data_IF_769800125511
#
_entry.id   IF_769800125511
#
_cell.length_a   1.000
_cell.length_b   1.000
_cell.length_c   1.000
_cell.angle_alpha   90.00
_cell.angle_beta   90.00
_cell.angle_gamma   90.00
#
_symmetry.space_group_name_H-M   'P 1'
#
loop_
_entity.id
_entity.type
_entity.pdbx_description
1 polymer ?
#
# COMPACT_ATOMS: atom_id res chain seq x y z
N UNK A 1 1.67 -14.03 8.64
CA UNK A 1 3.25 -12.95 8.73
C UNK A 1 3.70 -13.17 9.97
N UNK A 2 5.44 -13.80 9.65
CA UNK A 2 6.06 -13.16 10.74
C UNK A 2 6.63 -11.59 10.92
N UNK A 3 6.97 -11.53 11.63
CA UNK A 3 7.41 -9.94 12.21
C UNK A 3 8.77 -10.04 11.00
N UNK A 4 9.36 -11.27 10.37
CA UNK A 4 10.86 -11.85 10.16
C UNK A 4 10.34 -11.08 8.31
N UNK A 5 9.42 -11.26 8.15
CA UNK A 5 9.03 -10.95 6.69
C UNK A 5 8.99 -9.59 6.33
N UNK A 6 8.96 -8.85 7.19
CA UNK A 6 8.80 -6.96 7.48
C UNK A 6 10.53 -6.85 7.11
N UNK A 7 11.56 -7.77 7.14
CA UNK A 7 13.17 -7.61 7.05
C UNK A 7 13.23 -7.19 5.38
N UNK A 8 14.46 -6.49 5.23
CA UNK A 8 15.04 -7.23 4.33
C UNK A 8 15.33 -8.14 3.84
N UNK A 9 14.85 -9.36 2.78
CA UNK A 9 15.78 -10.68 2.26
C UNK A 9 16.80 -10.74 2.07
N UNK A 10 17.75 -11.62 2.19
CA UNK A 10 19.22 -11.71 1.83
C UNK A 10 18.57 -12.06 0.13
N UNK A 11 17.51 -13.20 0.34
CA UNK A 11 16.74 -13.42 -0.97
C UNK A 11 16.10 -12.86 -1.97
N UNK A 12 15.91 -11.61 -1.26
CA UNK A 12 15.10 -10.76 -2.26
C UNK A 12 15.45 -10.21 -3.50
N UNK A 13 14.71 -9.95 -4.51
CA UNK A 13 15.23 -9.79 -5.92
C UNK A 13 14.74 -8.69 -6.65
N UNK A 14 13.58 -7.61 -6.18
CA UNK A 14 12.95 -6.72 -6.64
C UNK A 14 14.19 -5.83 -7.28
N UNK A 15 14.55 -4.88 -6.71
CA UNK A 15 15.51 -4.02 -6.78
C UNK A 15 16.28 -4.57 -7.72
N UNK A 16 17.20 -5.57 -7.70
CA UNK A 16 17.70 -6.33 -9.07
C UNK A 16 16.69 -6.41 -10.61
N UNK A 17 15.74 -6.77 -10.31
CA UNK A 17 14.88 -6.90 -11.49
C UNK A 17 14.12 -5.17 -12.01
N UNK A 18 14.72 -4.16 -10.78
CA UNK A 18 13.96 -2.72 -11.40
C UNK A 18 15.37 -2.31 -12.32
N UNK A 19 16.59 -2.71 -11.92
CA UNK A 19 17.57 -2.24 -12.43
C UNK A 19 18.27 -2.80 -13.47
N UNK A 20 18.08 -4.22 -13.92
CA UNK A 20 18.06 -4.92 -14.67
C UNK A 20 19.35 -6.28 -14.45
N UNK A 21 19.99 -5.97 -13.17
CA UNK A 21 20.61 -6.83 -12.08
C UNK A 21 20.55 -8.80 -12.60
N UNK A 22 19.13 -8.65 -12.68
CA UNK A 22 18.90 -9.29 -12.52
C UNK A 22 17.46 -9.41 -14.53
N UNK A 23 17.76 -10.84 -15.45
CA UNK A 23 16.50 -10.84 -15.86
C UNK A 23 15.27 -11.01 -15.69
N UNK A 24 14.40 -10.45 -16.19
CA UNK A 24 13.19 -11.06 -15.82
C UNK A 24 12.51 -12.46 -16.44
N UNK A 25 13.32 -13.14 -17.65
CA UNK A 25 12.74 -13.57 -18.48
C UNK A 25 13.62 -14.94 -17.83
N UNK A 26 15.01 -14.23 -17.12
CA UNK A 26 15.51 -15.70 -16.93
C UNK A 26 14.85 -16.16 -15.16
N UNK A 27 14.28 -15.05 -14.46
CA UNK A 27 13.83 -15.14 -13.61
C UNK A 27 12.24 -16.72 -13.36
N UNK A 28 11.68 -16.30 -14.25
CA UNK A 28 10.43 -16.19 -14.70
C UNK A 28 10.31 -18.08 -15.52
N UNK A 29 11.82 -18.15 -16.11
CA UNK A 29 12.17 -19.64 -16.96
C UNK A 29 12.87 -20.54 -15.45
N UNK A 30 13.50 -19.88 -14.44
CA UNK A 30 14.11 -21.01 -13.48
C UNK A 30 13.20 -21.06 -12.36
N UNK A 31 12.02 -19.99 -12.20
CA UNK A 31 10.89 -20.53 -11.24
C UNK A 31 10.03 -21.30 -11.78
N UNK A 32 9.41 -21.61 -13.23
CA UNK A 32 9.01 -22.46 -13.70
C UNK A 32 9.63 -24.01 -13.64
N UNK A 33 10.81 -23.84 -14.10
CA UNK A 33 11.81 -25.33 -14.00
C UNK A 33 11.85 -25.46 -12.24
N UNK A 34 11.99 -25.12 -11.37
CA UNK A 34 12.04 -25.15 -10.17
C UNK A 34 10.41 -25.81 -9.99
N UNK A 35 9.66 -25.35 -10.26
CA UNK A 35 8.17 -25.33 -9.66
C UNK A 35 7.59 -27.31 -10.50
N UNK A 36 8.02 -26.96 -11.51
CA UNK A 36 7.78 -28.32 -12.26
C UNK A 36 8.77 -29.80 -11.56
N UNK A 37 9.76 -29.72 -11.30
CA UNK A 37 10.65 -30.32 -10.52
C UNK A 37 10.03 -30.66 -9.71
N UNK A 38 9.71 -29.50 -8.78
CA UNK A 38 9.20 -29.99 -6.94
C UNK A 38 7.44 -29.78 -7.20
N UNK A 39 6.61 -29.99 -8.31
CA UNK A 39 5.09 -30.32 -8.18
C UNK A 39 5.46 -31.11 -9.13
N UNK A 40 5.96 -32.32 -9.30
CA UNK A 40 6.11 -33.22 -10.58
C UNK A 40 5.09 -32.94 -11.84
N UNK A 41 5.91 -32.15 -12.33
CA UNK A 41 5.35 -31.59 -14.38
C UNK A 41 3.71 -30.94 -14.07
N UNK A 42 3.23 -30.50 -12.97
CA UNK A 42 1.93 -29.75 -13.00
C UNK A 42 2.09 -28.35 -13.68
N UNK A 43 0.98 -27.71 -13.96
CA UNK A 43 1.20 -26.44 -14.76
C UNK A 43 0.95 -25.51 -13.25
N UNK A 44 2.08 -24.67 -13.64
CA UNK A 44 2.30 -23.91 -12.74
C UNK A 44 0.93 -22.45 -12.75
N UNK A 45 0.22 -22.00 -11.39
CA UNK A 45 -0.69 -21.03 -10.91
C UNK A 45 0.01 -19.70 -11.55
N UNK A 46 -0.57 -19.08 -12.06
CA UNK A 46 -0.25 -17.47 -12.43
C UNK A 46 0.03 -16.84 -10.76
N UNK A 47 -0.35 -17.23 -9.50
CA UNK A 47 0.42 -17.01 -8.15
C UNK A 47 1.42 -16.79 -8.20
N UNK A 48 2.26 -17.76 -9.01
CA UNK A 48 3.80 -18.04 -8.77
C UNK A 48 4.69 -16.87 -9.73
N UNK A 49 3.67 -16.24 -10.37
CA UNK A 49 4.60 -15.24 -10.84
C UNK A 49 4.04 -13.72 -10.76
N UNK A 50 2.92 -13.65 -9.95
CA UNK A 50 2.44 -12.43 -9.12
C UNK A 50 3.39 -11.32 -9.51
N UNK A 51 4.39 -11.09 -9.06
CA UNK A 51 5.16 -10.29 -8.89
C UNK A 51 5.51 -9.54 -10.50
N UNK A 52 5.99 -10.53 -10.99
CA UNK A 52 6.84 -10.44 -12.36
C UNK A 52 5.49 -9.54 -13.05
N UNK A 53 4.21 -10.52 -13.00
CA UNK A 53 3.11 -9.97 -13.84
C UNK A 53 2.49 -8.63 -13.60
N UNK A 54 2.50 -8.04 -12.37
CA UNK A 54 2.28 -6.83 -11.80
C UNK A 54 3.15 -5.69 -12.21
N UNK A 55 4.50 -6.16 -12.32
CA UNK A 55 5.22 -5.58 -12.81
C UNK A 55 5.04 -5.22 -14.49
N UNK A 56 4.60 -6.25 -15.39
CA UNK A 56 4.21 -6.10 -16.90
C UNK A 56 3.21 -5.27 -16.77
N UNK A 57 2.05 -5.94 -15.85
CA UNK A 57 0.67 -4.86 -16.23
C UNK A 57 1.15 -3.25 -15.93
N UNK A 58 1.37 -2.97 -15.34
CA UNK A 58 2.08 -1.43 -15.01
C UNK A 58 3.00 -0.89 -16.32
N UNK A 59 3.70 -1.27 -16.11
CA UNK A 59 4.60 -0.96 -17.46
C UNK A 59 3.62 -0.98 -18.97
N UNK A 60 2.88 -1.96 -19.31
CA UNK A 60 1.50 -2.00 -20.04
C UNK A 60 1.23 -0.81 -20.03
N UNK A 61 0.52 -0.39 -18.86
CA UNK A 61 -0.27 0.61 -18.33
C UNK A 61 0.06 1.81 -18.48
N UNK A 62 1.27 2.03 -18.56
CA UNK A 62 1.97 2.97 -18.51
C UNK A 62 2.58 3.77 -19.93
N UNK A 63 2.81 2.60 -21.11
CA UNK A 63 3.63 3.11 -22.11
C UNK A 63 3.05 4.05 -23.03
N UNK A 64 1.66 4.01 -22.96
CA UNK A 64 1.08 4.96 -24.19
C UNK A 64 0.25 6.32 -23.36
N UNK A 65 0.90 6.51 -21.89
CA UNK A 65 0.61 7.61 -21.31
C UNK A 65 1.93 8.33 -20.52
N UNK A 66 1.80 9.48 -21.12
CA UNK A 66 2.87 10.29 -21.00
C UNK A 66 2.24 11.07 -19.13
N UNK A 67 1.34 11.31 -19.37
CA UNK A 67 0.89 11.41 -17.67
C UNK A 67 0.37 10.65 -16.91
N UNK A 68 0.82 9.51 -17.02
CA UNK A 68 0.67 8.32 -15.68
C UNK A 68 0.70 8.24 -14.45
N UNK A 69 1.81 9.41 -14.24
CA UNK A 69 2.23 10.01 -12.87
C UNK A 69 1.49 11.23 -12.33
N UNK A 70 0.58 11.50 -13.20
CA UNK A 70 -0.19 13.14 -12.76
C UNK A 70 -1.62 12.80 -12.39
N UNK A 71 -2.04 13.26 -11.97
CA UNK A 71 -3.46 13.20 -11.68
C UNK A 71 -4.14 13.69 -12.61
N UNK A 72 -4.16 15.05 -12.97
CA UNK A 72 -4.41 16.70 -13.47
C UNK A 72 -4.11 15.62 -15.21
N UNK A 73 -5.37 15.46 -16.06
CA UNK A 73 -5.07 14.73 -17.33
C UNK A 73 -4.68 13.88 -17.63
N UNK A 74 -4.36 13.10 -16.60
CA UNK A 74 -4.37 11.44 -16.80
C UNK A 74 -5.41 10.95 -17.40
N UNK A 75 -5.98 10.37 -18.27
CA UNK A 75 -7.00 9.53 -18.66
C UNK A 75 -7.47 8.67 -17.96
N UNK A 76 -6.69 8.00 -16.95
CA UNK A 76 -6.76 6.44 -16.13
C UNK A 76 -7.27 7.13 -14.33
N UNK A 77 -6.90 8.52 -14.30
CA UNK A 77 -6.89 8.80 -12.48
C UNK A 77 -8.79 9.43 -12.59
N UNK A 78 -8.55 8.99 -11.87
CA UNK A 78 -9.88 9.62 -10.90
C UNK A 78 -9.62 11.45 -10.52
N UNK A 79 -10.32 11.92 -10.47
CA UNK A 79 -10.00 13.41 -10.21
C UNK A 79 -10.24 13.58 -8.38
N UNK A 80 -9.70 13.18 -7.79
CA UNK A 80 -10.15 13.56 -6.39
C UNK A 80 -9.34 14.50 -5.60
N UNK A 81 -9.95 15.56 -4.76
CA UNK A 81 -9.91 17.02 -4.36
C UNK A 81 -8.79 16.71 -3.19
N UNK A 82 -7.62 16.06 -3.27
CA UNK A 82 -6.66 15.97 -2.31
C UNK A 82 -6.41 17.09 -1.81
N UNK A 83 -6.09 17.58 -0.25
CA UNK A 83 -5.69 18.83 0.48
C UNK A 83 -4.64 18.97 -0.11
N UNK A 84 -4.07 20.16 0.05
CA UNK A 84 -2.43 20.31 0.38
C UNK A 84 -1.77 20.67 1.63
N UNK A 85 -1.21 19.75 2.11
CA UNK A 85 -0.64 20.05 3.52
C UNK A 85 0.80 19.63 3.69
N UNK A 86 1.70 20.46 3.36
CA UNK A 86 2.97 20.59 3.50
C UNK A 86 3.78 19.90 4.63
N UNK A 87 3.49 20.09 6.04
CA UNK A 87 3.61 20.14 7.21
C UNK A 87 3.08 18.96 7.42
N UNK A 88 1.97 17.86 7.13
CA UNK A 88 1.90 16.79 7.38
C UNK A 88 2.28 15.51 5.89
N UNK A 89 2.34 15.97 5.16
CA UNK A 89 3.31 15.35 3.85
C UNK A 89 4.37 15.25 4.65
N UNK A 90 5.89 16.41 5.01
CA UNK A 90 7.18 16.52 5.66
C UNK A 90 6.61 15.00 7.22
N UNK A 91 5.71 15.48 7.80
CA UNK A 91 5.88 14.37 8.83
C UNK A 91 5.53 13.08 8.61
N UNK A 92 4.91 12.76 7.63
CA UNK A 92 4.68 11.30 6.84
C UNK A 92 6.13 10.89 5.88
N UNK A 93 6.81 11.70 5.37
CA UNK A 93 7.98 11.61 4.81
C UNK A 93 9.24 11.17 5.60
N UNK A 94 9.10 12.07 6.33
CA UNK A 94 10.17 11.83 8.04
C UNK A 94 9.94 10.65 8.84
N UNK A 95 9.09 10.06 9.24
CA UNK A 95 8.37 9.00 9.84
C UNK A 95 7.84 9.85 11.51
N UNK A 96 7.09 10.88 11.38
CA UNK A 96 7.28 11.74 12.39
C UNK A 96 5.76 12.29 12.82
N UNK A 97 5.05 11.22 12.11
CA UNK A 97 3.40 11.20 12.51
C UNK A 97 2.74 11.40 13.34
N UNK A 98 3.65 10.23 14.44
CA UNK A 98 3.17 9.84 15.90
C UNK A 98 2.69 8.43 16.06
N UNK A 99 2.32 7.83 15.05
CA UNK A 99 2.10 6.62 14.71
C UNK A 99 3.31 5.49 14.49
N UNK A 100 3.10 5.02 15.31
CA UNK A 100 5.04 4.23 15.72
C UNK A 100 4.94 2.81 14.49
N UNK A 101 3.88 2.52 13.93
CA UNK A 101 3.74 1.76 12.74
C UNK A 101 4.19 2.43 11.42
N UNK A 102 3.87 3.43 11.28
CA UNK A 102 3.73 3.79 9.97
C UNK A 102 5.51 4.89 10.06
N UNK A 103 5.23 5.70 11.35
CA UNK A 103 6.88 5.81 11.63
C UNK A 103 7.97 4.80 11.47
N UNK A 104 8.40 3.73 11.75
CA UNK A 104 8.93 2.67 11.85
C UNK A 104 9.30 2.01 10.09
N UNK A 105 8.05 2.20 9.69
CA UNK A 105 7.92 2.06 7.78
C UNK A 105 8.82 2.66 7.04
N UNK A 106 8.32 3.96 7.10
CA UNK A 106 9.16 5.52 6.58
C UNK A 106 10.47 5.71 6.76
N UNK A 107 11.30 4.97 8.24
CA UNK A 107 12.17 5.19 9.03
C UNK A 107 12.99 3.84 8.47
N UNK A 108 12.51 2.76 7.81
CA UNK A 108 13.31 1.60 7.40
C UNK A 108 13.43 1.82 5.63
N UNK A 109 12.36 2.20 5.22
CA UNK A 109 12.00 2.71 3.61
C UNK A 109 13.84 3.76 3.28
N UNK A 110 13.43 5.02 4.35
CA UNK A 110 14.97 5.90 3.97
C UNK A 110 16.19 5.33 4.33
N UNK A 111 16.35 4.01 5.57
CA UNK A 111 17.60 3.86 6.02
C UNK A 111 18.34 2.57 4.97
N UNK A 112 17.10 1.63 3.93
CA UNK A 112 17.05 0.43 3.80
C UNK A 112 16.89 0.64 2.04
N UNK A 113 15.89 1.51 1.43
CA UNK A 113 15.60 1.81 0.23
C UNK A 113 14.88 0.25 -0.28
N UNK A 114 14.43 -0.23 1.09
CA UNK A 114 13.25 -1.34 0.77
C UNK A 114 12.39 -1.54 1.92
N UNK A 115 10.71 -1.49 1.59
CA UNK A 115 9.84 -2.04 2.52
C UNK A 115 8.92 -3.28 1.92
N UNK A 116 8.49 -3.99 2.26
CA UNK A 116 7.75 -5.27 2.69
C UNK A 116 6.03 -4.06 1.62
N UNK A 117 5.87 -4.71 0.87
CA UNK A 117 4.19 -4.54 0.17
C UNK A 117 3.33 -3.90 0.60
N UNK A 118 2.91 -4.98 2.17
CA UNK A 118 1.86 -4.54 2.96
C UNK A 118 2.25 -3.39 3.70
N UNK A 119 3.44 -2.92 4.16
CA UNK A 119 4.29 -1.91 4.43
C UNK A 119 3.65 -0.45 3.45
N UNK A 120 3.96 -1.09 2.15
CA UNK A 120 3.82 -0.09 1.43
C UNK A 120 2.40 0.70 1.05
N UNK A 121 0.89 -0.46 1.63
CA UNK A 121 -0.04 -0.53 1.36
C UNK A 121 -0.31 0.46 2.84
N UNK A 122 -0.06 0.04 3.72
CA UNK A 122 -0.20 0.88 5.17
C UNK A 122 0.48 2.15 5.20
N UNK A 123 1.50 2.77 4.51
CA UNK A 123 1.49 3.60 4.74
C UNK A 123 1.01 5.07 3.36
N UNK A 124 0.85 4.28 2.09
CA UNK A 124 0.08 4.69 1.10
C UNK A 124 -1.42 5.09 1.92
N UNK A 125 -2.07 3.99 2.34
CA UNK A 125 -3.12 4.42 2.01
C UNK A 125 -3.37 5.53 3.92
N UNK A 126 -2.50 5.63 4.66
CA UNK A 126 -2.44 6.40 5.67
C UNK A 126 -2.12 8.02 5.24
N UNK A 127 -1.62 7.94 3.77
CA UNK A 127 -0.75 9.13 3.24
C UNK A 127 -2.14 9.99 2.84
N UNK A 128 -2.82 8.86 1.96
CA UNK A 128 -3.86 9.57 0.73
C UNK A 128 -5.39 9.55 1.33
N UNK A 129 -5.91 7.74 1.43
CA UNK A 129 -7.48 7.46 1.34
C UNK A 129 -7.79 7.03 2.80
N UNK A 130 -7.03 6.91 4.06
CA UNK A 130 -6.88 6.76 4.94
C UNK A 130 -7.05 7.86 5.94
N UNK A 131 -6.13 8.69 5.85
CA UNK A 131 -5.88 9.36 7.23
C UNK A 131 -5.50 10.96 7.19
N UNK A 132 -4.60 11.09 6.14
CA UNK A 132 -4.14 12.54 5.72
C UNK A 132 -4.68 13.04 4.44
N UNK A 133 -5.14 12.65 3.72
CA UNK A 133 -5.75 13.06 2.46
C UNK A 133 -5.24 13.83 1.73
N UNK A 134 -4.16 13.56 1.48
CA UNK A 134 -2.73 14.15 0.71
C UNK A 134 -2.87 12.95 -0.93
N UNK A 135 -2.45 14.10 -1.59
CA UNK A 135 -2.63 13.07 -2.90
C UNK A 135 -1.16 12.04 -3.07
N UNK A 136 -1.69 11.33 -4.00
CA UNK A 136 -0.77 10.15 -4.24
C UNK A 136 0.39 10.17 -4.95
N UNK A 137 0.06 11.53 -5.61
CA UNK A 137 1.60 11.89 -6.17
C UNK A 137 2.84 12.01 -5.37
N UNK A 138 2.17 13.25 -4.27
CA UNK A 138 3.74 13.38 -3.37
C UNK A 138 3.94 12.07 -2.81
N UNK A 139 3.11 11.49 -2.47
CA UNK A 139 4.04 9.81 -2.04
C UNK A 139 5.09 9.30 -2.67
N UNK A 140 4.39 9.24 -3.96
CA UNK A 140 4.96 8.81 -5.53
C UNK A 140 6.38 9.33 -5.68
N UNK A 141 6.33 10.62 -5.40
CA UNK A 141 7.75 11.50 -5.36
C UNK A 141 8.81 11.13 -4.09
N UNK A 142 8.02 11.04 -3.05
CA UNK A 142 9.31 10.36 -1.47
C UNK A 142 9.61 8.92 -2.06
N UNK A 143 8.51 7.88 -2.32
CA UNK A 143 8.92 6.57 -2.90
C UNK A 143 9.70 6.67 -4.34
N UNK A 144 10.09 7.53 -4.93
CA UNK A 144 10.81 7.82 -6.22
C UNK A 144 12.54 8.38 -5.63
N UNK A 145 12.49 8.96 -4.70
CA UNK A 145 13.49 9.77 -3.70
C UNK A 145 14.42 8.24 -3.11
N UNK A 146 13.67 7.58 -2.62
CA UNK A 146 14.07 6.53 -1.10
C UNK A 146 13.63 5.39 -1.85
N UNK A 147 13.11 4.63 -2.77
CA UNK A 147 12.56 2.65 -2.93
C UNK A 147 13.45 2.28 -4.07
N UNK A 148 14.36 1.53 -3.77
CA UNK A 148 15.14 0.99 -4.79
C UNK A 148 14.53 0.49 -5.99
N UNK A 149 13.60 -0.20 -5.65
CA UNK A 149 12.48 -1.16 -7.03
C UNK A 149 11.66 -0.04 -7.94
N UNK A 150 11.67 0.79 -6.91
CA UNK A 150 10.42 1.96 -7.78
C UNK A 150 11.42 2.26 -9.31
N UNK A 151 10.43 2.02 -10.05
CA UNK A 151 10.35 2.55 -11.32
C UNK A 151 9.31 3.85 -11.71
N UNK A 152 9.27 4.26 -12.33
CA UNK A 152 8.13 5.41 -13.29
C UNK A 152 6.78 4.44 -12.94
N UNK A 153 6.42 3.77 -13.95
CA UNK A 153 5.71 2.79 -14.41
C UNK A 153 4.81 2.22 -13.27
N UNK A 154 6.10 1.41 -12.62
CA UNK A 154 5.13 0.76 -11.00
C UNK A 154 5.41 2.02 -9.92
N UNK A 155 6.05 2.63 -9.84
CA UNK A 155 5.71 3.91 -8.73
C UNK A 155 3.96 4.22 -8.97
N UNK A 156 4.43 5.04 -10.24
CA UNK A 156 2.76 5.96 -10.36
C UNK A 156 2.02 4.97 -10.40
N UNK A 157 1.51 3.66 -10.96
CA UNK A 157 0.24 2.78 -11.12
C UNK A 157 -0.38 2.13 -9.99
N UNK A 158 1.35 1.44 -8.75
CA UNK A 158 0.68 1.61 -7.45
C UNK A 158 0.18 2.60 -6.71
N UNK A 159 0.84 3.39 -6.51
CA UNK A 159 0.05 5.09 -5.99
C UNK A 159 -1.16 5.16 -6.61
N UNK A 160 -1.15 5.04 -7.27
CA UNK A 160 -2.83 5.25 -7.88
C UNK A 160 -3.37 3.97 -7.58
N UNK A 161 -3.24 2.66 -7.85
CA UNK A 161 -3.78 1.60 -7.20
C UNK A 161 -4.51 2.21 -5.68
N UNK A 162 -3.40 2.19 -4.92
CA UNK A 162 -3.26 2.04 -3.22
C UNK A 162 -4.30 2.91 -2.98
N UNK A 163 -4.19 4.38 -3.80
CA UNK A 163 -5.13 5.68 -3.21
C UNK A 163 -6.61 5.21 -3.69
N UNK A 164 -6.73 4.10 -4.42
CA UNK A 164 -8.46 4.65 -5.49
C UNK A 164 -8.31 5.36 -5.83
N UNK A 165 -7.08 5.72 -6.89
CA UNK A 165 -7.33 6.86 -7.93
C UNK A 165 -7.14 6.07 -9.64
N UNK A 166 -6.92 4.55 -9.39
CA UNK A 166 -6.91 3.70 -10.50
C UNK A 166 -7.11 2.37 -10.13
N UNK A 167 -7.28 1.59 -11.45
CA UNK A 167 -7.53 0.15 -11.48
C UNK A 167 -8.63 -0.62 -10.58
N UNK A 168 -9.05 0.10 -9.69
CA UNK A 168 -10.03 -0.87 -8.52
C UNK A 168 -10.73 0.04 -7.98
N UNK A 169 -11.76 -0.14 -8.20
CA UNK A 169 -13.02 0.54 -6.90
C UNK A 169 -13.09 0.57 -5.17
N UNK A 170 -12.63 -0.77 -4.46
CA UNK A 170 -12.60 -0.82 -3.25
C UNK A 170 -11.43 -0.10 -2.38
N UNK A 171 -12.16 1.23 -2.25
CA UNK A 171 -12.15 1.96 -1.26
C UNK A 171 -12.17 1.62 0.32
N UNK A 172 -13.34 0.73 0.11
CA UNK A 172 -14.28 0.54 1.78
C UNK A 172 -13.46 0.15 3.18
N UNK A 173 -11.93 -0.55 2.80
CA UNK A 173 -11.26 -0.89 4.12
C UNK A 173 -10.10 0.16 4.18
N UNK A 174 -10.21 0.88 5.06
CA UNK A 174 -8.83 1.42 5.57
C UNK A 174 -8.23 0.78 6.00
N UNK A 175 -7.09 0.59 6.24
CA UNK A 175 -6.03 0.11 7.02
C UNK A 175 -5.56 0.89 8.61
N UNK A 176 -5.43 -0.04 9.62
CA UNK A 176 -5.61 0.97 10.81
C UNK A 176 -4.14 0.99 11.03
N UNK A 177 -3.56 2.21 11.68
CA UNK A 177 -1.85 2.20 11.51
C UNK A 177 -1.50 2.22 12.97
N UNK A 178 -2.87 1.38 13.69
CA UNK A 178 -1.87 0.41 15.03
C UNK A 178 -2.43 -1.01 14.65
N UNK A 179 -3.83 -1.19 14.49
CA UNK A 179 -4.22 -2.53 14.22
C UNK A 179 -3.59 -3.45 13.59
N UNK A 180 -3.06 -2.99 12.38
CA UNK A 180 -2.48 -3.76 11.45
C UNK A 180 -1.35 -4.41 12.19
N UNK A 181 -0.18 -3.08 12.15
CA UNK A 181 1.15 -3.86 12.62
C UNK A 181 1.22 -4.70 14.12
N UNK A 182 0.29 -4.32 14.99
CA UNK A 182 -0.04 -5.51 16.13
C UNK A 182 -0.51 -6.90 15.69
N UNK A 183 -0.85 -6.66 14.70
CA UNK A 183 -1.57 -8.10 14.26
C UNK A 183 -0.10 -8.86 13.22
N UNK A 184 0.33 -8.11 12.67
CA UNK A 184 2.01 -8.43 11.85
C UNK A 184 2.54 -9.15 12.71
N UNK A 185 2.94 -8.21 13.88
CA UNK A 185 3.81 -8.55 14.80
C UNK A 185 3.92 -8.08 16.37
N UNK A 186 3.02 -8.68 17.24
CA UNK A 186 2.33 -8.90 18.09
C UNK A 186 3.12 -8.14 19.25
N UNK A 187 4.80 -8.54 18.84
CA UNK A 187 6.15 -7.90 20.46
C UNK A 187 6.34 -6.74 20.06
N UNK A 188 5.74 -5.99 18.85
CA UNK A 188 6.49 -4.59 18.19
C UNK A 188 8.17 -4.86 17.68
N UNK A 189 8.48 -5.84 18.23
CA UNK A 189 10.40 -6.10 17.57
C UNK A 189 10.59 -5.14 16.62
N UNK A 190 9.77 -5.20 15.13
CA UNK A 190 9.74 -4.22 14.66
C UNK A 190 10.36 -2.93 14.43
N UNK A 191 9.04 -2.27 15.52
CA UNK A 191 8.87 -0.98 16.23
C UNK A 191 10.29 -0.07 16.78
N UNK A 192 11.12 -2.01 18.16
CA UNK A 192 12.01 -1.28 18.51
C UNK A 192 12.97 -1.06 17.75
N UNK A 193 13.04 -2.16 16.42
CA UNK A 193 14.50 -2.06 15.51
C UNK A 193 14.35 -0.56 15.03
N UNK A 194 13.66 -0.33 14.31
CA UNK A 194 13.68 1.18 13.58
C UNK A 194 13.03 2.53 14.31
N UNK A 195 12.57 2.08 15.34
CA UNK A 195 12.30 3.36 16.41
C UNK A 195 12.82 3.20 17.90
N UNK A 196 14.13 3.75 18.13
CA UNK A 196 14.98 3.13 19.35
C UNK A 196 14.59 3.42 19.98
N UNK A 197 14.09 4.80 20.43
CA UNK A 197 13.49 5.95 21.04
C UNK A 197 12.30 4.85 21.78
N UNK A 198 11.53 4.27 21.10
CA UNK A 198 10.42 3.52 21.78
C UNK A 198 10.72 2.15 22.04
N UNK A 199 12.15 1.52 22.16
CA UNK A 199 12.43 -0.05 22.73
C UNK A 199 11.92 -0.14 24.21
N UNK A 200 11.78 1.08 25.12
CA UNK A 200 10.96 0.73 26.95
C UNK A 200 9.53 0.47 26.72
N UNK A 201 9.10 0.84 25.69
CA UNK A 201 7.50 0.38 25.84
C UNK A 201 6.72 -0.85 25.71
N UNK A 202 6.13 -1.26 26.34
CA UNK A 202 5.68 -2.96 26.54
C UNK A 202 4.77 -2.87 25.31
N UNK A 203 4.73 -4.32 24.72
CA UNK A 203 4.26 -4.49 23.77
C UNK A 203 2.63 -3.91 23.63
N UNK A 204 2.02 -3.94 24.94
CA UNK A 204 0.96 -3.64 24.91
C UNK A 204 0.67 -2.06 24.31
N UNK A 205 1.45 -1.30 24.29
CA UNK A 205 1.28 -0.12 23.96
C UNK A 205 2.36 0.50 23.01
N UNK A 206 3.40 -0.55 22.76
CA UNK A 206 4.13 0.00 21.23
C UNK A 206 3.23 0.21 20.00
N UNK A 207 2.22 0.14 19.57
CA UNK A 207 1.67 0.58 18.66
C UNK A 207 1.00 2.14 19.17
N UNK A 208 0.48 1.91 20.53
CA UNK A 208 -0.40 3.11 20.30
C UNK A 208 0.33 3.76 22.06
N UNK A 209 1.29 4.74 21.70
CA UNK A 209 2.20 4.58 22.95
C UNK A 209 1.46 6.23 24.29
N UNK A 210 0.54 7.04 23.47
CA UNK A 210 -0.07 7.81 23.66
C UNK A 210 -1.08 7.68 24.90
N UNK A 211 -1.30 6.01 24.92
CA UNK A 211 -2.18 5.75 25.95
C UNK A 211 -1.72 4.66 26.85
N UNK A 212 -0.46 4.94 26.60
CA UNK A 212 0.48 4.23 28.15
C UNK A 212 -0.15 5.24 29.00
N UNK A 213 -0.19 4.47 30.33
CA UNK A 213 0.14 5.93 31.90
C UNK A 213 1.38 6.84 31.75
N UNK A 214 1.57 7.76 32.72
CA UNK A 214 2.95 8.65 32.51
C UNK A 214 3.73 7.68 33.60
N UNK A 215 3.38 6.80 34.54
CA UNK A 215 4.55 5.35 34.78
C UNK A 215 5.30 4.96 34.15
N UNK A 216 4.20 4.27 33.12
CA UNK A 216 4.84 3.34 31.63
C UNK A 216 5.86 4.38 31.08
N UNK A 217 5.64 5.64 30.49
CA UNK A 217 6.26 6.14 29.66
C UNK A 217 7.86 6.60 30.02
N UNK A 218 7.66 7.23 31.63
CA UNK A 218 8.48 7.17 32.54
C UNK A 218 9.80 5.93 32.88
N UNK A 219 9.28 5.02 33.01
CA UNK A 219 9.83 3.79 33.13
C UNK A 219 10.50 3.51 31.37
N UNK A 220 9.56 3.98 30.43
CA UNK A 220 10.48 3.30 28.79
C UNK A 220 11.25 4.35 28.74
N UNK A 221 11.34 5.89 29.68
CA UNK A 221 12.22 6.67 29.68
C UNK A 221 11.86 7.70 27.95
N UNK A 222 10.91 7.56 27.56
CA UNK A 222 9.76 8.33 26.75
C UNK A 222 8.70 8.88 26.77
N UNK A 223 8.81 10.14 26.95
CA UNK A 223 7.57 10.89 26.96
C UNK A 223 7.48 11.18 26.07
N UNK A 224 5.84 11.16 25.54
CA UNK A 224 5.01 11.15 24.25
C UNK A 224 4.48 12.97 24.47
N UNK A 225 5.26 13.40 23.08
CA UNK A 225 4.52 14.87 23.17
C UNK A 225 6.10 15.72 22.90
N UNK A 226 7.38 15.15 23.88
CA UNK A 226 8.70 15.42 24.07
C UNK A 226 9.57 14.99 23.30
N UNK A 227 9.75 13.24 23.50
CA UNK A 227 10.63 12.28 22.96
C UNK A 227 10.27 11.76 21.72
N UNK A 228 8.89 11.87 21.48
CA UNK A 228 8.38 11.03 20.15
C UNK A 228 6.94 12.00 20.17
N UNK A 229 6.56 11.91 18.88
CA UNK A 229 5.46 12.74 18.86
C UNK A 229 3.97 12.60 18.71
N UNK A 230 3.26 13.16 19.49
CA UNK A 230 1.86 12.76 19.70
C UNK A 230 1.24 12.46 18.03
N UNK A 231 0.14 11.50 18.51
CA UNK A 231 -0.12 11.06 16.61
C UNK A 231 -1.13 12.56 16.18
N UNK A 232 -0.66 12.68 14.82
CA UNK A 232 -1.26 13.86 14.30
C UNK A 232 -2.27 14.21 13.92
N UNK A 233 -3.11 13.09 13.69
CA UNK A 233 -4.36 12.75 13.63
C UNK A 233 -5.02 11.91 14.19
N UNK A 234 -6.55 11.86 14.89
CA UNK A 234 -7.18 10.86 15.49
C UNK A 234 -8.21 9.84 14.59
N UNK A 235 -7.36 8.98 14.43
CA UNK A 235 -7.77 7.58 13.11
C UNK A 235 -9.11 7.59 12.81
N UNK A 236 -9.82 7.37 14.09
CA UNK A 236 -11.04 7.52 14.00
C UNK A 236 -11.96 7.81 13.36
N UNK A 237 -11.56 9.24 13.67
CA UNK A 237 -12.41 10.16 13.24
C UNK A 237 -12.00 10.69 11.23
N UNK A 238 -10.69 10.82 11.32
CA UNK A 238 -10.00 11.20 10.03
C UNK A 238 -10.67 10.14 9.44
N UNK A 239 -10.60 8.27 8.96
CA UNK A 239 -10.70 7.25 8.53
C UNK A 239 -12.30 7.22 7.84
N UNK A 240 -13.15 7.95 9.32
CA UNK A 240 -14.74 7.97 8.88
C UNK A 240 -14.62 8.57 8.02
N UNK A 241 -14.56 9.94 8.36
CA UNK A 241 -14.38 11.44 7.10
C UNK A 241 -13.69 11.02 5.68
N UNK A 242 -12.83 10.57 5.95
CA UNK A 242 -12.13 10.31 4.09
C UNK A 242 -13.00 8.97 3.87
N UNK A 243 -13.64 8.11 4.76
CA UNK A 243 -14.02 6.99 3.60
C UNK A 243 -15.64 7.96 2.86
N UNK A 244 -15.97 8.26 3.71
CA UNK A 244 -17.01 9.51 3.40
C UNK A 244 -16.97 10.11 2.35
N UNK A 245 -16.14 11.00 2.19
CA UNK A 245 -15.37 11.60 0.93
C UNK A 245 -15.38 10.99 0.02
N UNK A 246 -14.63 9.70 -0.04
CA UNK A 246 -14.34 8.57 -1.41
C UNK A 246 -15.75 7.97 -1.79
N UNK A 247 -16.54 8.25 -0.77
CA UNK A 247 -17.69 7.65 -1.24
C UNK A 247 -18.82 8.57 -1.76
N UNK A 248 -18.73 9.94 -1.50
CA UNK A 248 -19.33 11.20 -2.08
C UNK A 248 -18.56 11.54 -3.53
N UNK A 249 -17.49 10.89 -3.97
CA UNK A 249 -17.02 11.52 -4.89
C UNK A 249 -16.96 10.17 -6.32
N UNK A 250 -17.35 9.17 -5.48
CA UNK A 250 -17.74 7.45 -6.57
C UNK A 250 -18.93 7.85 -6.84
N UNK A 251 -20.19 8.49 -6.20
CA UNK A 251 -21.41 8.71 -6.25
C UNK A 251 -21.73 9.54 -7.07
N UNK A 252 -20.89 10.55 -7.30
CA UNK A 252 -20.63 11.75 -8.25
C UNK A 252 -20.46 11.14 -9.53
N UNK A 253 -19.57 10.12 -9.72
CA UNK A 253 -18.78 9.74 -10.94
C UNK A 253 -19.84 8.66 -11.18
N UNK A 254 -20.29 7.86 -10.17
CA UNK A 254 -21.56 7.13 -11.33
C UNK A 254 -23.02 7.69 -11.91
N UNK A 255 -23.27 9.01 -10.75
CA UNK A 255 -24.46 9.67 -11.75
C UNK A 255 -23.56 10.07 -12.89
N UNK A 256 -22.34 10.50 -13.15
CA UNK A 256 -22.02 11.28 -14.41
C UNK A 256 -21.62 10.27 -15.49
N UNK A 257 -21.95 8.47 -15.25
CA UNK A 257 -21.77 7.71 -16.19
C UNK A 257 -23.22 7.54 -16.69
N UNK A 258 -24.31 7.63 -16.44
CA UNK A 258 -25.64 7.79 -16.66
C UNK A 258 -25.95 6.77 -16.73
N UNK A 259 -26.91 6.97 -15.63
CA UNK A 259 -28.65 6.51 -15.44
C UNK A 259 -29.34 7.71 -15.23
N UNK A 260 -29.74 8.18 -15.85
CA UNK A 260 -31.09 9.35 -16.09
C UNK A 260 -31.75 9.15 -17.04
N UNK A 261 -31.96 7.96 -17.65
CA UNK A 261 -33.28 6.89 -18.27
C UNK A 261 -33.21 6.30 -17.98
N UNK A 262 -34.90 5.76 -17.73
CA UNK A 262 -35.49 4.47 -17.41
C UNK A 262 -34.96 3.52 -18.57
N UNK A 263 -34.51 2.70 -18.39
CA UNK A 263 -33.89 1.42 -18.65
C UNK A 263 -35.34 1.01 -19.00
N UNK A 264 -35.48 1.23 -20.46
CA UNK A 264 -36.35 0.40 -21.38
C UNK A 264 -35.94 -1.18 -21.19
N UNK A 265 -37.17 -2.18 -20.19
CA UNK A 265 -36.62 -3.70 -20.30
C UNK A 265 -36.26 -3.98 -21.71
N UNK A 266 -35.33 -4.41 -21.72
CA UNK A 266 -34.81 -5.46 -22.96
C UNK A 266 -34.34 -6.21 -22.22
N UNK A 267 -35.55 -6.91 -22.49
CA UNK A 267 -35.12 -8.76 -22.10
C UNK A 267 -34.03 -9.45 -22.80
N UNK A 268 -33.43 -9.14 -22.24
CA UNK A 268 -31.95 -10.44 -22.46
C UNK A 268 -32.18 -11.48 -22.08
N UNK A 269 -32.40 -12.25 -23.17
CA UNK A 269 -32.00 -13.83 -22.92
C UNK A 269 -30.88 -13.87 -23.56
N UNK A 270 -29.68 -14.32 -22.95
CA UNK A 270 -28.42 -14.65 -23.11
C UNK A 270 -26.97 -13.93 -23.42
N UNK A 271 -26.78 -13.34 -22.71
CA UNK A 271 -25.29 -13.09 -22.29
C UNK A 271 -24.81 -13.14 -21.33
N UNK A 272 -23.82 -14.03 -20.72
CA UNK A 272 -23.17 -14.12 -19.47
C UNK A 272 -23.00 -12.64 -18.99
N UNK A 273 -23.03 -12.49 -17.37
CA UNK A 273 -22.88 -11.29 -17.27
C UNK A 273 -21.69 -10.69 -16.41
N UNK A 274 -20.96 -9.87 -16.94
CA UNK A 274 -19.73 -9.17 -17.22
C UNK A 274 -19.36 -8.66 -15.17
N UNK A 275 -20.83 -8.37 -14.45
CA UNK A 275 -20.20 -8.25 -13.19
C UNK A 275 -19.74 -9.22 -12.52
N UNK A 276 -20.28 -10.53 -12.43
CA UNK A 276 -19.63 -11.74 -11.64
C UNK A 276 -17.96 -12.22 -11.68
N UNK A 277 -17.72 -11.87 -13.32
CA UNK A 277 -16.07 -12.40 -13.35
C UNK A 277 -15.04 -11.39 -12.73
N UNK A 278 -15.46 -9.93 -12.93
CA UNK A 278 -14.67 -8.88 -12.33
C UNK A 278 -14.62 -9.09 -10.42
N UNK A 279 -15.59 -9.18 -10.04
CA UNK A 279 -15.48 -10.02 -8.47
C UNK A 279 -14.78 -10.97 -7.98
N UNK A 280 -14.89 -12.05 -8.63
CA UNK A 280 -14.06 -13.56 -8.35
C UNK A 280 -12.28 -13.12 -8.44
N UNK A 281 -11.69 -12.75 -9.79
CA UNK A 281 -10.20 -12.44 -10.01
C UNK A 281 -9.92 -11.11 -9.17
N UNK A 282 -10.61 -10.08 -8.46
CA UNK A 282 -9.61 -9.11 -7.78
C UNK A 282 -9.87 -9.57 -6.45
N UNK A 283 -10.81 -10.73 -5.74
CA UNK A 283 -9.67 -11.65 -4.64
C UNK A 283 -8.85 -11.97 -4.74
N UNK A 284 -8.48 -12.60 -5.77
CA UNK A 284 -7.60 -13.44 -6.26
C UNK A 284 -6.25 -12.58 -6.79
N UNK A 285 -6.79 -12.01 -7.31
CA UNK A 285 -5.52 -10.73 -7.66
C UNK A 285 -4.88 -10.29 -6.23
N UNK A 286 -5.79 -9.48 -5.40
CA UNK A 286 -4.98 -8.56 -4.31
C UNK A 286 -4.56 -10.31 -3.41
N UNK A 287 -5.53 -11.52 -2.82
CA UNK A 287 -4.36 -12.20 -2.52
C UNK A 287 -3.23 -12.79 -3.60
N UNK A 288 -3.44 -12.55 -4.61
CA UNK A 288 -2.12 -13.18 -5.33
C UNK A 288 -0.64 -12.06 -4.89
N UNK A 289 -1.14 -10.80 -4.65
CA UNK A 289 -0.24 -9.71 -4.09
C UNK A 289 -0.21 -9.68 -2.78
N UNK A 290 -0.82 -10.27 -2.23
CA UNK A 290 -0.91 -9.93 -0.46
C UNK A 290 0.12 -11.35 -0.01
N UNK A 291 -0.43 -12.40 -0.79
CA UNK A 291 0.72 -13.87 -0.31
C UNK A 291 1.81 -13.92 -0.69
N UNK A 292 2.50 -13.32 -1.64
CA UNK A 292 3.79 -12.78 -1.54
C UNK A 292 4.93 -14.60 -1.35
N UNK A 293 4.18 -15.37 -2.60
CA UNK A 293 5.12 -16.65 -2.22
C UNK A 293 6.38 -16.76 -2.78
N UNK A 294 7.23 -15.25 -3.10
CA UNK A 294 8.17 -15.16 -3.33
C UNK A 294 8.71 -13.63 -3.21
N UNK A 295 8.87 -13.55 -1.40
CA UNK A 295 9.41 -12.72 -0.73
C UNK A 295 10.73 -13.16 -0.29
#
# INVERSE_FOLDING_TARGET
MNSNSLLASPTGLSPYLRFGCLSCRLFYFKLTDLYKKVKKNSSPPLSLYGQLLWREFFYTAATNNPRFDKMEGNPICVQIPWDRNPEALAKWAEGRTGFPWIDAIMTQLRQEGWIHHLARHAVACFLTRGDLWISWEEGMKVFEELLLDADWSVNAGSWMWLSCSSFFQQFFHCYCPVGFGRRTDPNGDYIRRYLPILRGFPAKYIYDPWNAPESVQKSAKCMIGVHYPKPMVNHAEASRLNIERMKQIYQQLSCYRGLGEPVRRVTFQNLPSFSSLASQDTRFLQTLWETGVAQ
#
